data_IF_609374162622
#
_entry.id   IF_609374162622
#
_cell.length_a   1.000
_cell.length_b   1.000
_cell.length_c   1.000
_cell.angle_alpha   90.00
_cell.angle_beta   90.00
_cell.angle_gamma   90.00
#
_symmetry.space_group_name_H-M   'P 1'
#
loop_
_entity.id
_entity.type
_entity.pdbx_description
1 polymer ?
#
# COMPACT_ATOMS: atom_id res chain seq x y z
N UNK A 1 5.59 6.29 -2.05
CA UNK A 1 5.88 6.63 -0.49
C UNK A 1 4.71 6.34 0.02
N UNK A 2 4.51 5.98 1.42
CA UNK A 2 3.74 5.64 2.22
C UNK A 2 3.65 6.93 3.99
N UNK A 3 2.56 7.52 4.13
CA UNK A 3 2.98 8.29 5.17
C UNK A 3 1.73 7.55 5.91
N UNK A 4 2.06 7.39 7.47
CA UNK A 4 1.30 6.93 8.25
C UNK A 4 0.98 7.87 9.41
N UNK A 5 -0.31 8.37 9.47
CA UNK A 5 -0.62 9.43 10.41
C UNK A 5 -2.08 9.13 11.35
N UNK A 6 -1.49 9.69 12.99
CA UNK A 6 -2.58 9.38 13.96
C UNK A 6 -3.92 10.17 13.52
N UNK A 7 -4.65 10.73 12.55
CA UNK A 7 -5.76 11.63 12.47
C UNK A 7 -6.65 10.57 12.25
N UNK A 8 -8.01 10.93 12.43
CA UNK A 8 -9.37 10.09 11.78
C UNK A 8 -9.42 10.43 10.51
N UNK A 9 -9.87 9.24 9.88
CA UNK A 9 -10.20 8.94 8.31
C UNK A 9 -10.91 9.78 7.35
N UNK A 10 -11.88 10.17 8.15
CA UNK A 10 -12.59 11.45 7.37
C UNK A 10 -11.70 12.80 7.64
N UNK A 11 -11.13 13.03 8.49
CA UNK A 11 -10.31 14.58 8.35
C UNK A 11 -9.21 14.50 7.28
N UNK A 12 -8.45 12.78 7.32
CA UNK A 12 -7.24 12.58 6.73
C UNK A 12 -8.05 12.98 5.24
N UNK A 13 -8.97 12.49 4.55
CA UNK A 13 -9.52 13.32 2.91
C UNK A 13 -9.62 14.81 3.04
N UNK A 14 -9.46 15.31 4.08
CA UNK A 14 -9.17 17.05 3.69
C UNK A 14 -7.77 17.16 3.24
N UNK A 15 -7.17 16.33 4.46
CA UNK A 15 -5.61 16.78 4.24
C UNK A 15 -4.73 16.09 2.87
N UNK A 16 -5.62 14.93 2.62
CA UNK A 16 -5.09 14.42 0.91
C UNK A 16 -6.10 15.06 -0.03
N UNK A 17 -7.03 15.90 -0.15
CA UNK A 17 -7.34 17.32 -0.75
C UNK A 17 -6.60 18.37 -0.98
N UNK A 18 -6.09 19.01 0.16
CA UNK A 18 -5.56 19.95 0.26
C UNK A 18 -4.08 19.66 -0.33
N UNK A 19 -3.43 18.19 -0.06
CA UNK A 19 -2.19 18.41 0.04
C UNK A 19 -1.33 17.61 -1.89
N UNK A 20 -3.26 17.38 -2.58
CA UNK A 20 -2.51 16.78 -3.64
C UNK A 20 -2.43 18.03 -5.01
N UNK A 21 -2.77 18.59 -5.05
CA UNK A 21 -2.25 19.39 -5.75
C UNK A 21 -1.02 20.11 -6.11
N UNK A 22 -0.43 20.43 -4.78
CA UNK A 22 1.17 20.33 -4.32
C UNK A 22 1.67 18.78 -4.72
N UNK A 23 1.85 18.15 -4.25
CA UNK A 23 2.52 16.89 -4.49
C UNK A 23 2.21 16.46 -6.25
N UNK A 24 1.15 16.53 -6.83
CA UNK A 24 0.79 16.18 -8.20
C UNK A 24 2.15 17.38 -9.19
N UNK A 25 1.97 18.53 -8.51
CA UNK A 25 2.71 19.22 -9.27
C UNK A 25 3.85 19.20 -9.23
N UNK A 26 4.33 18.18 -7.81
CA UNK A 26 5.63 17.93 -7.49
C UNK A 26 6.20 16.57 -7.88
N UNK A 27 5.37 16.26 -9.46
CA UNK A 27 6.06 14.91 -9.95
C UNK A 27 4.89 13.73 -9.16
N UNK A 28 3.91 13.70 -8.39
CA UNK A 28 3.10 12.60 -7.67
C UNK A 28 2.18 11.88 -8.91
N UNK A 29 2.29 11.02 -9.56
CA UNK A 29 1.51 10.17 -10.26
C UNK A 29 0.01 9.84 -9.66
N UNK A 30 -0.09 9.65 -8.57
CA UNK A 30 -1.24 9.27 -7.71
C UNK A 30 -1.06 9.19 -6.41
N UNK A 31 -2.15 9.38 -5.60
CA UNK A 31 -2.09 9.46 -4.43
C UNK A 31 -3.54 9.32 -3.89
N UNK A 32 -3.19 8.54 -2.76
CA UNK A 32 -4.65 8.00 -2.04
C UNK A 32 -4.23 7.53 -0.92
N UNK A 33 -5.72 7.59 -0.04
CA UNK A 33 -5.95 7.52 1.54
C UNK A 33 -6.58 6.71 1.60
N UNK A 34 -6.75 5.88 2.90
CA UNK A 34 -7.03 4.57 3.47
C UNK A 34 -7.29 4.95 4.67
N UNK A 35 -8.04 4.44 5.48
CA UNK A 35 -8.45 3.95 6.96
C UNK A 35 -7.48 2.00 7.10
N UNK A 36 -7.20 2.99 8.05
CA UNK A 36 -6.86 1.02 8.95
C UNK A 36 -7.48 0.80 9.86
N UNK A 37 -8.41 -0.75 9.16
CA UNK A 37 -9.17 -1.37 9.86
C UNK A 37 -8.88 -2.60 10.65
N UNK A 38 -7.52 -2.96 10.73
CA UNK A 38 -7.17 -4.11 11.45
C UNK A 38 -5.60 -4.14 11.16
N UNK A 39 -4.88 -4.76 12.15
CA UNK A 39 -3.69 -5.00 12.36
C UNK A 39 -3.14 -3.98 13.68
N UNK A 40 -1.92 -3.59 13.46
CA UNK A 40 -1.13 -2.75 15.01
C UNK A 40 -1.22 -1.67 14.92
N UNK A 41 -1.58 -0.74 13.42
CA UNK A 41 -2.04 0.01 13.22
C UNK A 41 -3.50 0.45 13.11
N UNK A 42 -4.47 0.02 13.73
CA UNK A 42 -6.00 0.07 13.16
C UNK A 42 -6.11 1.25 13.74
N UNK A 43 -7.29 1.91 13.09
CA UNK A 43 -7.60 3.43 13.79
C UNK A 43 -6.69 4.58 13.32
N UNK A 44 -5.69 4.21 12.68
CA UNK A 44 -4.47 5.39 11.91
C UNK A 44 -5.33 5.21 10.23
N UNK A 45 -4.72 6.67 9.31
CA UNK A 45 -4.74 6.56 8.51
C UNK A 45 -3.80 6.58 7.43
N UNK A 46 -3.82 5.97 6.26
CA UNK A 46 -2.55 5.47 5.27
C UNK A 46 -2.87 6.68 3.79
N UNK A 47 -1.82 7.48 3.94
CA UNK A 47 -1.92 8.09 2.39
C UNK A 47 -0.75 7.38 1.48
N UNK A 48 -1.07 6.62 1.07
CA UNK A 48 -0.22 6.36 -0.16
C UNK A 48 0.15 7.20 -1.68
N UNK A 49 1.19 7.54 -2.42
CA UNK A 49 1.74 8.14 -3.46
C UNK A 49 2.82 7.85 -4.54
N UNK A 50 2.29 7.42 -5.98
CA UNK A 50 3.20 7.37 -6.34
C UNK A 50 4.37 8.38 -7.07
N UNK A 51 5.37 7.76 -7.14
CA UNK A 51 6.53 8.98 -7.70
C UNK A 51 7.31 8.20 -8.66
N UNK A 52 7.57 9.21 -9.72
CA UNK A 52 8.07 8.08 -10.91
C UNK A 52 10.33 8.36 -10.49
N UNK A 53 10.15 10.05 -9.87
CA UNK A 53 11.07 9.76 -9.24
C UNK A 53 11.27 10.57 -7.46
N UNK A 54 11.70 9.45 -6.69
CA UNK A 54 11.29 10.14 -4.89
C UNK A 54 12.10 11.28 -4.68
N UNK A 55 13.03 12.02 -5.54
CA UNK A 55 13.50 13.85 -5.26
C UNK A 55 12.41 14.48 -4.96
N UNK A 56 11.27 14.38 -6.44
CA UNK A 56 10.41 15.27 -5.63
C UNK A 56 9.62 15.36 -4.73
N UNK A 57 8.93 14.67 -4.15
CA UNK A 57 8.90 13.73 -3.12
C UNK A 57 9.47 14.86 -1.73
N UNK A 58 10.82 14.52 -1.61
CA UNK A 58 11.84 15.50 -0.61
C UNK A 58 12.12 16.56 -1.00
N UNK A 59 12.33 17.06 -2.26
CA UNK A 59 12.44 18.66 -2.45
C UNK A 59 11.17 19.84 -2.29
N UNK A 60 10.18 19.04 -2.26
CA UNK A 60 8.87 19.86 -2.44
C UNK A 60 8.12 19.89 -1.19
N UNK A 61 8.34 18.69 -0.27
CA UNK A 61 7.74 18.58 1.03
C UNK A 61 8.16 19.48 2.35
N UNK A 62 8.88 20.39 2.03
CA UNK A 62 8.93 21.57 2.89
C UNK A 62 7.74 22.79 2.67
N UNK A 63 7.76 22.30 1.31
CA UNK A 63 6.85 23.67 0.97
C UNK A 63 5.01 23.48 0.67
N UNK A 64 4.84 22.63 0.46
CA UNK A 64 3.94 21.71 0.87
C UNK A 64 3.14 21.47 2.08
N UNK A 65 3.85 21.53 3.05
CA UNK A 65 3.58 21.49 4.44
C UNK A 65 3.93 22.36 5.04
N UNK A 66 3.92 23.75 4.19
CA UNK A 66 3.88 25.32 5.03
C UNK A 66 2.96 25.81 4.33
N UNK A 67 1.95 25.23 3.30
CA UNK A 67 0.80 25.81 2.50
C UNK A 67 -0.29 25.87 3.76
N UNK A 68 -0.96 27.35 4.17
CA UNK A 68 -1.94 26.96 4.96
C UNK A 68 -2.96 26.56 5.05
N UNK A 69 -3.46 26.02 3.85
CA UNK A 69 -4.51 25.20 3.58
C UNK A 69 -4.24 23.95 4.12
N UNK A 70 -3.24 23.37 4.23
CA UNK A 70 -2.51 22.02 4.41
C UNK A 70 -2.18 21.84 6.00
N UNK A 71 -1.60 23.00 6.51
CA UNK A 71 -1.38 23.32 8.20
C UNK A 71 -3.23 23.56 8.87
N UNK A 72 -3.85 23.94 8.03
CA UNK A 72 -4.94 24.04 8.52
C UNK A 72 -5.76 23.00 8.48
N UNK A 73 -5.61 21.94 7.44
CA UNK A 73 -6.28 20.31 7.50
C UNK A 73 -5.20 19.62 8.13
N UNK A 74 -4.04 19.66 8.80
CA UNK A 74 -3.87 18.93 9.41
C UNK A 74 -4.08 19.40 10.49
N UNK A 75 -3.94 20.52 10.79
CA UNK A 75 -4.95 20.74 12.33
C UNK A 75 -6.21 20.54 12.68
N UNK A 76 -7.15 20.40 11.94
CA UNK A 76 -8.70 20.11 11.71
C UNK A 76 -8.39 18.64 11.99
N UNK A 77 -7.87 17.75 11.36
CA UNK A 77 -7.68 16.19 11.07
C UNK A 77 -6.99 16.11 12.76
N UNK A 78 -6.37 16.91 13.63
CA UNK A 78 -5.79 16.75 14.78
C UNK A 78 -4.45 15.56 14.34
N UNK A 79 -3.59 15.63 13.47
CA UNK A 79 -2.39 14.80 12.87
C UNK A 79 -1.64 15.88 13.71
N UNK A 80 -0.62 14.79 14.22
CA UNK A 80 0.57 15.33 15.15
C UNK A 80 2.08 15.03 14.44
N UNK A 81 1.72 14.05 13.88
CA UNK A 81 2.87 13.46 13.25
C UNK A 81 2.33 12.45 12.04
N UNK A 82 3.70 12.23 11.20
CA UNK A 82 3.76 11.37 10.16
C UNK A 82 4.67 10.27 10.15
N UNK A 83 4.62 9.40 10.24
CA UNK A 83 5.73 8.13 9.90
C UNK A 83 5.70 7.86 8.28
N UNK A 84 7.02 8.33 7.54
CA UNK A 84 7.31 8.33 6.36
C UNK A 84 7.63 7.10 5.72
N UNK A 85 7.43 6.22 4.68
CA UNK A 85 8.27 4.86 4.87
C UNK A 85 8.50 5.09 3.19
N UNK A 86 9.28 4.82 2.48
CA UNK A 86 9.40 4.30 1.03
C UNK A 86 9.45 3.46 0.84
N UNK A 87 9.07 2.92 -0.71
CA UNK A 87 8.80 1.59 -1.37
C UNK A 87 8.80 1.78 -2.81
N UNK A 88 9.51 0.77 -2.89
CA UNK A 88 9.39 0.49 -4.69
C UNK A 88 8.44 -0.66 -5.07
N UNK A 89 7.81 0.00 -6.40
CA UNK A 89 7.08 -1.08 -6.65
C UNK A 89 7.74 -2.18 -7.34
N UNK A 90 7.23 -3.26 -6.83
CA UNK A 90 8.25 -4.67 -7.68
C UNK A 90 7.07 -5.23 -8.73
N UNK A 91 5.84 -5.06 -8.00
CA UNK A 91 5.68 -5.74 -9.60
C UNK A 91 3.83 -4.98 -9.45
N UNK A 92 2.45 -5.06 -10.59
CA UNK A 92 1.44 -4.48 -10.41
C UNK A 92 0.64 -5.83 -11.43
N UNK A 93 -0.64 -5.78 -11.03
CA UNK A 93 -1.38 -6.98 -11.79
C UNK A 93 -2.66 -6.34 -12.06
N UNK A 94 -3.95 -6.64 -12.62
CA UNK A 94 -5.21 -6.45 -12.49
C UNK A 94 -5.53 -4.63 -12.21
N UNK A 95 -6.33 -4.00 -11.84
CA UNK A 95 -6.50 -2.93 -11.61
C UNK A 95 -6.51 -2.73 -10.17
N UNK A 96 -5.10 -1.98 -9.60
CA UNK A 96 -5.30 -1.70 -8.42
C UNK A 96 -5.71 -0.67 -7.79
N UNK A 97 -7.24 -0.78 -7.76
CA UNK A 97 -8.06 0.03 -7.06
C UNK A 97 -9.51 -1.07 -6.18
N UNK A 98 -9.51 -0.22 -5.27
CA UNK A 98 -10.84 -1.04 -4.85
C UNK A 98 -11.24 -0.47 -3.52
N UNK A 99 -12.73 -0.38 -3.01
CA UNK A 99 -13.04 -0.31 -1.67
C UNK A 99 -12.45 -1.06 -0.11
N UNK A 100 -11.40 -1.91 -0.73
CA UNK A 100 -10.50 -2.04 0.57
C UNK A 100 -9.57 -2.69 -0.21
N UNK A 101 -8.11 -2.54 0.73
CA UNK A 101 -6.46 -3.11 0.81
C UNK A 101 -6.65 -4.29 1.59
N UNK A 102 -6.28 -5.46 1.07
CA UNK A 102 -5.70 -6.41 2.22
C UNK A 102 -4.31 -6.30 2.11
N UNK A 103 -3.52 -5.67 3.05
CA UNK A 103 -2.11 -5.85 3.28
C UNK A 103 -1.46 -7.12 3.57
N UNK A 104 -0.43 -7.48 3.13
CA UNK A 104 0.13 -8.80 3.33
C UNK A 104 1.35 -8.12 3.55
N UNK A 105 2.59 -8.49 4.72
CA UNK A 105 3.44 -8.21 4.99
C UNK A 105 4.44 -9.43 5.11
N UNK A 106 5.36 -9.59 4.93
CA UNK A 106 6.32 -10.51 4.26
C UNK A 106 7.92 -10.12 3.83
N UNK A 107 8.75 -11.48 4.41
CA UNK A 107 9.80 -11.47 4.59
C UNK A 107 10.21 -12.58 3.17
N UNK A 108 11.22 -12.73 2.55
CA UNK A 108 11.51 -13.77 1.86
C UNK A 108 13.13 -13.37 1.65
N UNK A 109 13.84 -15.11 1.28
CA UNK A 109 15.67 -14.89 0.85
C UNK A 109 15.47 -15.09 -0.32
N UNK A 110 14.62 -14.81 -1.42
CA UNK A 110 15.39 -14.40 -2.59
C UNK A 110 14.06 -13.22 -2.87
N UNK A 111 14.61 -11.79 -3.49
CA UNK A 111 13.61 -10.86 -4.17
C UNK A 111 14.28 -10.40 -5.39
N UNK A 112 14.74 -10.86 -6.11
CA UNK A 112 14.89 -11.05 -7.34
C UNK A 112 13.87 -10.63 -8.04
N UNK A 113 13.71 -9.89 -9.06
CA UNK A 113 12.82 -9.84 -9.89
C UNK A 113 11.68 -10.71 -10.78
N UNK A 114 13.03 -11.96 -10.84
CA UNK A 114 12.37 -13.22 -11.69
C UNK A 114 11.54 -14.28 -10.28
N UNK A 115 12.09 -13.95 -8.94
CA UNK A 115 11.49 -14.33 -8.41
C UNK A 115 10.15 -13.99 -7.87
N UNK A 116 10.25 -12.61 -8.19
CA UNK A 116 8.74 -11.52 -7.66
C UNK A 116 7.68 -12.10 -8.86
N UNK A 117 7.97 -12.07 -10.17
CA UNK A 117 7.46 -12.37 -11.42
C UNK A 117 6.41 -13.50 -11.00
N UNK A 118 7.24 -14.80 -10.93
CA UNK A 118 6.93 -16.13 -10.56
C UNK A 118 5.38 -16.00 -9.80
N UNK A 119 5.92 -16.17 -8.11
CA UNK A 119 5.27 -15.78 -7.59
C UNK A 119 3.72 -14.74 -7.69
N UNK A 120 4.21 -13.35 -8.33
CA UNK A 120 2.73 -12.84 -8.38
C UNK A 120 2.01 -13.29 -9.93
N UNK A 121 2.70 -13.56 -10.76
CA UNK A 121 1.81 -14.52 -12.07
C UNK A 121 0.92 -15.74 -11.84
N UNK A 122 1.95 -16.46 -10.58
CA UNK A 122 0.75 -17.51 -10.13
C UNK A 122 -0.40 -17.36 -9.41
N UNK A 123 -0.42 -15.94 -8.23
CA UNK A 123 -1.29 -15.37 -7.59
C UNK A 123 -2.18 -14.52 -8.16
N UNK A 124 -2.14 -13.94 -9.40
CA UNK A 124 -2.45 -13.62 -10.54
C UNK A 124 -3.65 -14.41 -11.17
N UNK A 125 -2.81 -15.42 -11.69
CA UNK A 125 -4.14 -16.49 -12.06
C UNK A 125 -5.22 -16.96 -10.89
N UNK A 126 -4.99 -17.20 -9.61
CA UNK A 126 -6.04 -17.69 -9.15
C UNK A 126 -7.01 -16.28 -8.26
N UNK A 127 -6.24 -15.12 -8.32
CA UNK A 127 -6.96 -14.01 -7.42
C UNK A 127 -7.81 -12.76 -8.28
N UNK A 128 -6.87 -12.87 -9.61
CA UNK A 128 -7.18 -11.39 -9.99
C UNK A 128 -9.07 -11.85 -10.98
N UNK A 129 -9.41 -10.71 -10.78
CA UNK A 129 -11.20 -10.95 -11.45
C UNK A 129 -12.04 -12.27 -11.15
N UNK A 130 -11.63 -12.62 -9.11
CA UNK A 130 -12.14 -13.87 -9.00
C UNK A 130 -12.48 -12.86 -7.35
N UNK A 131 -11.19 -12.84 -6.67
CA UNK A 131 -11.30 -12.08 -5.13
C UNK A 131 -10.90 -10.96 -5.38
N UNK A 132 -10.05 -10.56 -5.92
CA UNK A 132 -9.56 -9.14 -6.16
C UNK A 132 -9.08 -8.21 -7.74
N UNK A 133 -9.40 -7.24 -7.66
CA UNK A 133 -9.39 -6.37 -9.04
C UNK A 133 -7.94 -6.56 -9.11
N UNK A 134 -7.03 -6.08 -8.46
CA UNK A 134 -5.55 -5.94 -8.56
C UNK A 134 -4.47 -6.55 -7.53
N UNK A 135 -3.17 -6.34 -7.86
CA UNK A 135 -2.20 -6.79 -6.53
C UNK A 135 -1.25 -5.47 -7.17
N UNK A 136 -0.44 -5.08 -6.10
CA UNK A 136 0.55 -4.58 -6.02
C UNK A 136 1.77 -4.64 -5.35
N UNK A 137 2.86 -5.05 -5.45
CA UNK A 137 3.94 -5.65 -4.62
C UNK A 137 5.09 -4.62 -4.56
N UNK A 138 5.40 -4.12 -3.08
CA UNK A 138 6.34 -3.07 -3.28
C UNK A 138 7.59 -4.20 -2.26
N UNK A 139 8.85 -3.40 -2.18
CA UNK A 139 9.82 -3.89 -1.15
C UNK A 139 10.09 -2.50 -0.88
N UNK A 140 10.07 -2.73 0.52
CA UNK A 140 10.53 -1.14 1.83
C UNK A 140 11.65 -0.95 1.76
N UNK A 141 12.07 0.11 1.50
CA UNK A 141 13.32 0.30 1.15
C UNK A 141 13.88 1.42 2.98
N UNK A 142 13.30 2.22 3.02
CA UNK A 142 13.18 3.03 4.32
C UNK A 142 11.80 2.86 5.36
N UNK A 143 12.36 2.87 6.69
CA UNK A 143 11.80 2.47 8.05
C UNK A 143 11.86 1.40 8.41
N UNK A 144 11.23 1.06 9.91
CA UNK A 144 11.24 -0.48 10.66
C UNK A 144 11.40 -1.69 9.76
N UNK A 145 10.20 -1.54 8.87
CA UNK A 145 10.41 -2.71 7.71
C UNK A 145 11.35 -3.24 6.96
N UNK A 146 12.54 -2.04 6.81
CA UNK A 146 13.26 -1.83 5.90
C UNK A 146 13.89 -3.43 5.32
N UNK A 147 13.51 -3.94 3.69
CA UNK A 147 13.97 -5.44 3.50
C UNK A 147 13.03 -6.10 3.31
N UNK A 148 11.80 -5.72 3.99
CA UNK A 148 10.39 -6.75 3.60
C UNK A 148 9.98 -6.33 2.07
N UNK A 149 8.87 -7.41 2.56
CA UNK A 149 8.04 -6.64 1.42
C UNK A 149 5.95 -6.63 1.95
N UNK A 150 5.65 -5.91 0.68
CA UNK A 150 4.49 -5.36 0.78
C UNK A 150 3.72 -5.77 -0.02
N UNK A 151 2.64 -6.56 0.23
CA UNK A 151 1.52 -7.27 -0.92
C UNK A 151 0.72 -6.24 -0.67
N UNK A 152 -0.54 -5.63 -1.56
CA UNK A 152 -1.86 -5.57 -1.53
C UNK A 152 -2.77 -5.77 -2.64
N UNK A 153 -3.78 -6.55 -2.14
CA UNK A 153 -4.71 -7.18 -3.05
C UNK A 153 -5.42 -5.85 -2.67
N UNK A 154 -5.77 -5.25 -3.78
CA UNK A 154 -7.65 -4.43 -4.23
C UNK A 154 -8.84 -5.25 -4.21
N UNK A 155 -9.38 -5.22 -3.63
CA UNK A 155 -10.96 -5.66 -3.73
C UNK A 155 -12.30 -4.99 -3.46
N UNK A 156 -13.50 -4.96 -4.01
CA UNK A 156 -14.59 -4.20 -3.75
C UNK A 156 -15.12 -5.76 -3.05
N UNK A 157 -14.98 -6.62 -2.55
CA UNK A 157 -15.46 -7.37 -1.47
C UNK A 157 -14.92 -8.04 -1.13
N UNK A 158 -14.73 -7.99 0.49
CA UNK A 158 -14.04 -8.93 1.60
C UNK A 158 -14.51 -10.53 1.58
N UNK A 159 -15.70 -10.45 1.42
CA UNK A 159 -16.47 -11.79 1.46
C UNK A 159 -15.65 -12.48 -0.09
N UNK A 160 -15.96 -11.92 -1.48
CA UNK A 160 -14.98 -12.48 -2.27
C UNK A 160 -13.94 -13.15 -1.94
N UNK A 161 -12.96 -11.87 -1.58
CA UNK A 161 -11.41 -12.07 -0.80
C UNK A 161 -11.11 -13.61 0.01
N UNK A 162 -11.96 -13.46 0.47
CA UNK A 162 -11.79 -14.62 2.01
C UNK A 162 -11.95 -15.72 1.24
N UNK A 163 -12.89 -15.71 0.56
CA UNK A 163 -13.94 -16.77 -0.50
C UNK A 163 -12.88 -17.72 -1.20
N UNK A 164 -11.83 -16.77 -1.98
CA UNK A 164 -10.97 -17.43 -2.66
C UNK A 164 -9.29 -17.87 -2.15
N UNK A 165 -9.77 -17.23 -0.90
CA UNK A 165 -8.33 -17.51 -0.35
C UNK A 165 -7.76 -19.09 -0.21
N UNK A 166 -8.82 -19.67 0.30
CA UNK A 166 -8.55 -21.30 0.27
C UNK A 166 -7.74 -21.81 -1.37
N UNK A 167 -8.14 -21.73 -2.21
CA UNK A 167 -8.19 -21.70 -3.65
C UNK A 167 -6.67 -21.19 -4.02
N UNK A 168 -5.98 -19.95 -3.15
CA UNK A 168 -4.77 -19.83 -3.34
C UNK A 168 -3.68 -20.47 -2.75
N UNK A 169 -4.22 -20.46 -1.45
CA UNK A 169 -3.12 -21.46 -0.30
C UNK A 169 -2.87 -23.11 -0.95
N UNK A 170 -4.43 -23.38 -1.60
CA UNK A 170 -4.29 -24.87 -2.28
C UNK A 170 -3.02 -25.13 -3.56
N UNK A 171 -3.36 -23.83 -4.68
CA UNK A 171 -2.50 -23.91 -5.65
C UNK A 171 -1.27 -24.52 -5.77
N UNK A 172 -0.73 -25.55 -6.44
CA UNK A 172 0.22 -25.53 -6.42
C UNK A 172 1.27 -24.50 -6.89
N UNK A 173 1.47 -23.86 -7.86
CA UNK A 173 2.07 -23.07 -8.65
C UNK A 173 2.45 -21.62 -7.63
N UNK A 174 1.39 -21.74 -6.78
CA UNK A 174 1.43 -20.29 -5.38
C UNK A 174 2.64 -20.97 -4.44
N UNK A 175 2.13 -22.25 -4.22
CA UNK A 175 3.19 -23.19 -3.12
C UNK A 175 4.50 -23.26 -3.60
N UNK A 176 4.82 -23.18 -4.62
CA UNK A 176 5.85 -23.73 -5.25
C UNK A 176 7.33 -22.30 -5.32
N UNK A 177 6.09 -21.09 -5.90
CA UNK A 177 6.67 -19.69 -5.84
C UNK A 177 6.74 -19.48 -3.91
N UNK A 178 5.91 -19.41 -3.48
CA UNK A 178 6.52 -19.09 -2.24
C UNK A 178 7.51 -20.18 -1.71
N UNK A 179 7.81 -21.13 -1.78
CA UNK A 179 8.49 -22.40 -1.37
C UNK A 179 9.94 -21.76 -2.38
N UNK A 180 10.15 -21.57 -3.04
CA UNK A 180 11.39 -21.36 -3.88
C UNK A 180 12.09 -19.85 -3.49
N UNK A 181 11.03 -19.01 -3.56
CA UNK A 181 11.75 -17.53 -2.93
C UNK A 181 11.60 -17.17 -1.80
N UNK A 182 11.35 -18.59 -0.69
CA UNK A 182 11.61 -18.37 1.39
C UNK A 182 10.40 -17.49 1.47
N UNK A 183 9.16 -17.43 0.65
CA UNK A 183 8.36 -16.00 1.44
C UNK A 183 7.56 -16.56 2.33
N UNK A 184 7.73 -15.55 3.60
CA UNK A 184 6.49 -15.87 4.53
C UNK A 184 5.70 -14.31 5.24
N UNK A 185 4.49 -15.21 4.99
CA UNK A 185 3.59 -14.07 5.84
C UNK A 185 3.91 -13.71 7.60
N UNK A 186 4.00 -12.52 7.97
CA UNK A 186 4.36 -12.33 9.30
C UNK A 186 3.56 -11.57 9.30
N UNK A 187 2.58 -10.98 8.59
CA UNK A 187 1.80 -9.97 9.33
C UNK A 187 0.19 -9.77 8.07
N UNK A 188 -0.97 -9.03 8.49
CA UNK A 188 -1.72 -9.16 7.33
C UNK A 188 -3.03 -7.67 8.26
N UNK A 189 -3.57 -7.10 7.04
CA UNK A 189 -4.26 -6.11 7.57
C UNK A 189 -5.20 -5.21 6.60
N UNK A 190 -6.42 -5.17 7.10
CA UNK A 190 -7.44 -4.85 5.99
C UNK A 190 -7.27 -3.01 5.84
N UNK A 191 -7.13 -2.43 5.24
CA UNK A 191 -7.61 -0.93 4.81
C UNK A 191 -9.12 -0.78 4.10
N UNK A 192 -9.64 0.42 4.04
CA UNK A 192 -10.84 0.70 3.09
C UNK A 192 -9.99 2.31 2.96
N UNK A 193 -10.45 2.53 1.74
CA UNK A 193 -10.13 3.59 1.12
C UNK A 193 -10.93 4.66 1.57
N UNK A 194 -10.33 5.74 1.52
CA UNK A 194 -11.49 7.53 1.65
C UNK A 194 -11.05 8.24 1.16
#
# INVERSE_FOLDING_TARGET
MMALGDGDAVATRKVIDASTPHMTEAGASSIRGAAILTGPNTGKALVSSVWENPDGYFENRAKWLADPKVVAAFQEAGITGTQVTMAEITAERGTCEGKYGVGIWQTATDFSQGAVDEVVDAVEAVMIGTGANGLRTTRLLTGENTGTALGVFFTDSLADYFGRLPNLLADPDVAAGFQKSGLVTTQRSITQTI
#
